data_IF_711409617612
#
_entry.id   IF_711409617612
#
_cell.length_a   1.000
_cell.length_b   1.000
_cell.length_c   1.000
_cell.angle_alpha   90.00
_cell.angle_beta   90.00
_cell.angle_gamma   90.00
#
_symmetry.space_group_name_H-M   'P 1'
#
loop_
_entity.id
_entity.type
_entity.pdbx_description
1 polymer ?
#
# COMPACT_ATOMS: atom_id res chain seq x y z
N UNK A 1 -22.87 5.15 10.01
CA UNK A 1 -21.35 4.13 9.66
C UNK A 1 -22.13 3.54 8.65
N UNK A 2 -21.85 3.13 7.35
CA UNK A 2 -21.91 1.88 6.62
C UNK A 2 -21.19 0.70 6.45
N UNK A 3 -21.69 -0.40 6.59
CA UNK A 3 -20.10 -1.04 6.58
C UNK A 3 -20.43 -1.14 4.86
N UNK A 4 -18.85 -1.46 4.24
CA UNK A 4 -18.50 -1.95 3.60
C UNK A 4 -18.73 -4.13 2.80
N UNK A 5 -20.13 -4.09 2.09
CA UNK A 5 -20.11 -5.65 1.90
C UNK A 5 -19.75 -5.90 0.56
N UNK A 6 -19.38 -4.81 -0.03
CA UNK A 6 -18.56 -5.77 -1.63
C UNK A 6 -17.45 -6.64 -1.25
N UNK A 7 -17.64 -7.32 -2.19
CA UNK A 7 -16.16 -8.90 -2.11
C UNK A 7 -15.07 -8.07 -2.96
N UNK A 8 -15.35 -7.24 -3.82
CA UNK A 8 -14.55 -6.59 -3.93
C UNK A 8 -13.78 -5.33 -3.50
N UNK A 9 -12.89 -5.75 -2.95
CA UNK A 9 -12.17 -4.44 -1.99
C UNK A 9 -11.52 -3.74 -3.04
N UNK A 10 -11.27 -3.88 -4.34
CA UNK A 10 -10.53 -2.92 -5.40
C UNK A 10 -11.53 -1.98 -5.29
N UNK A 11 -12.82 -1.93 -6.04
CA UNK A 11 -13.81 -1.44 -6.27
C UNK A 11 -14.07 0.17 -5.31
N UNK A 12 -14.05 -0.44 -3.67
CA UNK A 12 -13.86 0.26 -2.69
C UNK A 12 -12.88 1.38 -2.54
N UNK A 13 -11.92 1.04 -2.96
CA UNK A 13 -10.79 1.59 -2.88
C UNK A 13 -10.76 2.90 -3.73
N UNK A 14 -10.83 2.39 -4.84
CA UNK A 14 -10.78 3.27 -6.14
C UNK A 14 -11.67 4.14 -6.04
N UNK A 15 -13.02 4.68 -5.01
CA UNK A 15 -13.59 5.35 -4.87
C UNK A 15 -13.65 6.25 -3.06
N UNK A 16 -12.53 6.34 -2.23
CA UNK A 16 -11.94 6.29 -1.26
C UNK A 16 -11.15 7.51 -1.27
N UNK A 17 -11.63 8.93 -1.32
CA UNK A 17 -10.51 9.82 -1.05
C UNK A 17 -9.26 9.69 -0.09
N UNK A 18 -9.41 9.17 1.18
CA UNK A 18 -8.97 8.70 1.98
C UNK A 18 -8.29 7.55 3.13
N UNK A 19 -7.72 6.72 2.56
CA UNK A 19 -7.40 5.69 3.67
C UNK A 19 -6.99 5.72 5.05
N UNK A 20 -7.84 4.74 5.90
CA UNK A 20 -7.33 5.29 7.35
C UNK A 20 -6.75 3.63 7.72
N UNK A 21 -5.68 3.42 8.46
CA UNK A 21 -4.74 2.03 8.35
C UNK A 21 -4.20 2.21 9.49
N UNK A 22 -3.68 1.30 10.26
CA UNK A 22 -2.42 1.01 11.14
C UNK A 22 -1.75 0.95 10.44
N UNK A 23 -0.47 -0.56 10.72
CA UNK A 23 0.44 -1.26 10.26
C UNK A 23 0.30 -2.01 9.14
N UNK A 24 -1.13 -1.40 8.00
CA UNK A 24 -1.39 -2.78 6.96
C UNK A 24 -0.46 -2.56 5.74
N UNK A 25 -0.42 -3.21 4.90
CA UNK A 25 0.81 -3.39 3.81
C UNK A 25 -0.30 -2.66 2.81
N UNK A 26 -2.04 -3.09 3.13
CA UNK A 26 -2.83 -2.09 1.77
C UNK A 26 -2.00 -0.82 1.77
N UNK A 27 -1.30 0.21 2.45
CA UNK A 27 -1.48 1.70 2.34
C UNK A 27 -0.53 1.85 1.48
N UNK A 28 0.62 0.44 1.03
CA UNK A 28 0.85 0.50 -0.64
C UNK A 28 0.22 0.65 -2.05
N UNK A 29 -0.60 -0.81 -1.79
CA UNK A 29 -1.51 -0.91 -2.51
C UNK A 29 -2.60 0.37 -2.86
N UNK A 30 -2.95 1.20 -2.03
CA UNK A 30 -3.60 1.89 -2.15
C UNK A 30 -3.53 3.70 -2.28
N UNK A 31 -2.32 3.66 -2.29
CA UNK A 31 -1.07 4.72 -1.86
C UNK A 31 -0.57 5.04 -3.50
N UNK A 32 -0.22 3.92 -3.98
CA UNK A 32 0.46 4.09 -5.24
C UNK A 32 -0.47 3.05 -6.66
N UNK A 33 -1.67 3.03 -5.95
CA UNK A 33 -2.67 2.31 -7.39
C UNK A 33 -3.48 3.28 -7.35
N UNK A 34 -4.13 4.25 -6.39
CA UNK A 34 -5.20 5.43 -6.45
C UNK A 34 -4.46 6.54 -6.62
N UNK A 35 -3.12 6.72 -6.48
CA UNK A 35 -2.69 8.23 -5.63
C UNK A 35 -3.16 8.85 -4.71
N UNK A 36 -3.62 8.48 -3.83
CA UNK A 36 -4.20 9.16 -2.71
C UNK A 36 -3.98 8.91 -1.52
N UNK A 37 -3.88 9.80 -0.49
CA UNK A 37 -3.27 9.21 0.83
C UNK A 37 -3.74 9.04 1.77
N UNK A 38 -2.92 8.50 2.62
CA UNK A 38 -3.20 7.64 3.75
C UNK A 38 -2.83 8.28 5.00
N UNK A 39 -3.49 8.01 6.11
CA UNK A 39 -3.88 8.42 7.46
C UNK A 39 -3.25 7.00 8.41
N UNK A 40 -2.69 7.35 8.82
CA UNK A 40 -1.79 5.97 9.16
C UNK A 40 -2.30 6.59 10.73
N UNK A 41 -2.63 5.17 11.93
CA UNK A 41 -2.80 5.54 13.17
C UNK A 41 -1.58 4.49 13.79
N UNK A 42 -0.55 5.52 14.73
CA UNK A 42 0.17 4.53 15.25
C UNK A 42 -0.15 3.84 16.36
N UNK A 43 -0.15 2.42 16.35
CA UNK A 43 -0.63 1.23 17.04
C UNK A 43 1.16 0.67 17.47
N UNK A 44 0.68 -0.54 18.44
CA UNK A 44 2.18 -1.41 18.50
C UNK A 44 2.57 -1.97 17.44
N UNK A 45 3.76 -1.85 17.09
CA UNK A 45 4.08 -2.20 15.78
C UNK A 45 3.52 -4.15 16.00
N UNK A 46 3.86 -4.61 14.81
CA UNK A 46 3.12 -5.75 14.78
C UNK A 46 4.42 -6.36 14.53
N UNK A 47 5.06 -6.78 15.18
CA UNK A 47 6.53 -7.22 15.39
C UNK A 47 6.45 -9.02 15.58
N UNK A 48 7.00 -9.84 14.66
CA UNK A 48 6.86 -10.83 15.21
C UNK A 48 7.88 -11.62 15.17
N UNK A 49 9.39 -11.44 14.50
CA UNK A 49 10.49 -11.66 14.99
C UNK A 49 11.45 -10.55 14.71
N UNK A 50 11.55 -10.24 16.22
CA UNK A 50 12.54 -9.33 16.93
C UNK A 50 14.11 -8.95 16.23
N UNK A 51 14.42 -10.10 15.62
CA UNK A 51 16.19 -10.25 15.46
C UNK A 51 15.83 -9.38 14.17
N UNK A 52 15.08 -9.04 13.44
CA UNK A 52 15.46 -7.84 12.74
C UNK A 52 16.13 -6.73 12.67
N UNK A 53 15.98 -6.25 13.94
CA UNK A 53 16.82 -5.16 14.83
C UNK A 53 18.60 -5.30 14.00
N UNK A 54 18.81 -6.51 13.94
CA UNK A 54 20.38 -7.04 14.46
C UNK A 54 20.67 -6.33 12.30
N UNK A 55 20.07 -6.65 11.61
CA UNK A 55 20.42 -6.64 10.47
C UNK A 55 20.51 -5.17 10.19
N UNK A 56 20.77 -3.64 10.81
CA UNK A 56 20.13 -2.56 10.32
C UNK A 56 19.13 -2.01 9.26
N UNK A 57 18.67 -3.00 9.18
CA UNK A 57 17.36 -2.91 7.86
C UNK A 57 16.25 -2.59 8.01
N UNK A 58 15.57 -1.00 7.96
CA UNK A 58 14.41 -0.57 8.48
C UNK A 58 13.47 -1.36 7.58
N UNK A 59 12.32 -1.81 7.65
CA UNK A 59 11.27 -2.42 7.05
C UNK A 59 10.58 -1.41 6.54
N UNK A 60 10.45 -2.08 4.80
CA UNK A 60 9.63 -1.03 4.17
C UNK A 60 8.40 -0.15 3.95
N UNK A 61 7.43 -1.17 5.17
CA UNK A 61 6.33 -0.46 5.71
C UNK A 61 6.50 0.61 6.67
N UNK A 62 8.23 0.76 7.03
CA UNK A 62 8.40 2.18 8.23
C UNK A 62 9.14 2.78 7.38
N UNK A 63 10.18 2.59 6.77
CA UNK A 63 10.43 3.61 5.84
C UNK A 63 9.87 4.71 5.16
N UNK A 64 8.78 4.14 4.60
CA UNK A 64 8.02 4.89 3.34
C UNK A 64 6.27 5.08 4.11
N UNK A 65 6.53 4.88 4.92
CA UNK A 65 5.07 5.54 5.59
C UNK A 65 4.68 7.17 5.32
N UNK A 66 5.78 8.01 5.75
CA UNK A 66 5.31 9.54 5.69
C UNK A 66 5.83 9.88 4.21
N UNK A 67 5.90 8.90 3.40
CA UNK A 67 5.59 9.45 1.50
C UNK A 67 4.09 9.17 1.40
N UNK A 68 3.91 8.07 1.78
CA UNK A 68 1.91 7.65 1.43
C UNK A 68 1.27 8.49 2.44
N UNK A 69 1.26 9.21 3.45
CA UNK A 69 0.61 10.25 4.42
C UNK A 69 1.11 10.83 5.46
N UNK A 70 0.25 10.47 6.24
CA UNK A 70 0.52 11.74 7.89
C UNK A 70 0.33 10.29 8.73
N UNK A 71 0.99 10.50 9.84
CA UNK A 71 0.68 9.49 10.94
C UNK A 71 0.34 10.57 12.18
N UNK A 72 -0.66 9.36 12.56
CA UNK A 72 -1.53 10.23 13.99
C UNK A 72 -0.98 9.12 15.41
N UNK A 73 -0.83 9.92 16.58
CA UNK A 73 -0.95 8.62 17.94
C UNK A 73 -2.41 8.14 17.91
N UNK A 74 -2.03 6.90 18.37
CA UNK A 74 -3.44 6.55 18.93
C UNK A 74 -4.38 7.08 20.25
N UNK A 75 -3.67 7.84 20.97
CA UNK A 75 -4.34 8.69 21.65
C UNK A 75 -4.39 10.19 21.69
N UNK A 76 -4.44 10.37 20.04
CA UNK A 76 -4.80 11.53 19.57
C UNK A 76 -5.62 12.22 18.95
N UNK A 77 -6.75 10.82 18.90
CA UNK A 77 -7.89 10.37 17.71
C UNK A 77 -9.12 11.94 17.69
N UNK A 78 -8.74 13.01 18.27
CA UNK A 78 -9.47 14.28 18.54
C UNK A 78 -9.24 14.73 17.23
N UNK A 79 -7.39 14.56 16.59
CA UNK A 79 -7.07 15.56 15.51
C UNK A 79 -7.82 14.62 14.17
N UNK A 80 -8.26 14.02 14.16
CA UNK A 80 -8.56 13.26 12.96
C UNK A 80 -8.99 14.07 12.13
N UNK A 81 -10.34 14.66 12.64
CA UNK A 81 -11.29 15.37 11.59
C UNK A 81 -9.97 16.38 10.45
N UNK A 82 -9.67 17.28 11.40
CA UNK A 82 -8.59 17.88 10.82
C UNK A 82 -7.53 17.50 9.79
N UNK A 83 -6.65 16.15 10.26
CA UNK A 83 -5.94 15.64 9.71
C UNK A 83 -6.11 14.89 8.10
N UNK A 84 -7.96 14.40 7.98
CA UNK A 84 -8.72 14.03 6.85
C UNK A 84 -8.25 15.48 5.84
N UNK A 85 -8.95 16.72 6.52
CA UNK A 85 -9.30 17.68 6.02
C UNK A 85 -8.14 17.83 4.67
N UNK A 86 -6.80 18.98 5.93
CA UNK A 86 -5.31 18.30 5.34
C UNK A 86 -4.73 17.53 4.61
N UNK A 87 -5.19 16.21 4.33
CA UNK A 87 -5.20 14.88 3.85
C UNK A 87 -5.64 15.71 2.25
N UNK A 88 -6.95 15.64 1.98
CA UNK A 88 -8.09 16.07 1.23
C UNK A 88 -7.72 17.28 0.67
N UNK A 89 -7.06 18.12 0.78
CA UNK A 89 -6.08 19.63 -0.02
C UNK A 89 -5.45 18.90 -0.46
N UNK A 90 -4.40 18.05 0.16
CA UNK A 90 -2.87 17.53 -1.14
C UNK A 90 -3.29 16.55 -1.60
N UNK A 91 -4.23 15.59 -1.55
CA UNK A 91 -4.83 14.78 -2.49
C UNK A 91 -4.21 15.21 -3.79
N UNK A 92 -4.37 16.11 -4.52
CA UNK A 92 -3.93 16.62 -6.10
C UNK A 92 -2.59 16.35 -6.30
N UNK A 93 -1.64 16.52 -5.39
CA UNK A 93 -0.48 16.43 -5.55
C UNK A 93 0.35 14.86 -4.99
N UNK A 94 -0.75 14.20 -5.01
CA UNK A 94 -0.09 12.26 -4.26
C UNK A 94 -0.18 11.97 -6.07
N UNK A 95 -0.41 11.66 -6.89
CA UNK A 95 -0.91 10.67 -8.00
C UNK A 95 0.99 11.25 -8.90
N UNK A 96 1.61 12.19 -8.84
CA UNK A 96 2.81 12.69 -9.51
C UNK A 96 3.88 12.47 -7.98
N UNK A 97 3.77 12.29 -6.77
CA UNK A 97 4.85 12.15 -5.74
C UNK A 97 4.78 10.68 -5.38
N UNK A 98 3.33 9.86 -6.16
CA UNK A 98 3.40 7.75 -6.12
C UNK A 98 4.16 7.77 -7.11
N UNK A 99 4.27 8.56 -8.19
CA UNK A 99 4.76 7.80 -9.71
C UNK A 99 6.17 8.22 -9.40
N UNK A 100 7.03 9.48 -8.84
CA UNK A 100 8.16 9.55 -8.38
C UNK A 100 9.09 8.51 -7.94
N UNK A 101 8.26 7.90 -6.96
CA UNK A 101 8.59 6.80 -5.64
C UNK A 101 7.99 5.80 -6.18
N UNK A 102 7.52 5.46 -7.00
CA UNK A 102 7.49 3.95 -7.42
C UNK A 102 9.13 3.38 -8.38
N UNK A 103 9.46 4.61 -8.70
CA UNK A 103 10.43 3.93 -9.40
C UNK A 103 11.78 3.34 -8.65
N UNK A 104 11.39 4.00 -7.03
CA UNK A 104 12.77 3.37 -6.06
C UNK A 104 12.02 2.45 -5.14
N UNK A 105 11.13 2.09 -5.22
CA UNK A 105 10.51 0.76 -4.37
C UNK A 105 10.18 -0.05 -4.84
N UNK A 106 9.62 -0.25 -5.97
CA UNK A 106 9.73 -0.98 -7.34
C UNK A 106 10.10 -1.55 -8.06
N UNK A 107 10.29 -3.07 -8.24
CA UNK A 107 11.58 -3.31 -9.14
C UNK A 107 10.56 -3.58 -10.57
N UNK A 108 10.48 -2.67 -11.32
CA UNK A 108 10.07 -2.71 -12.52
C UNK A 108 10.72 -2.90 -14.06
N UNK A 109 11.26 -4.36 -13.74
CA UNK A 109 11.29 -5.12 -15.62
C UNK A 109 10.45 -5.46 -16.27
N UNK A 110 9.79 -5.20 -16.93
CA UNK A 110 8.96 -5.25 -18.51
C UNK A 110 9.43 -6.58 -18.92
N UNK A 111 10.77 -6.74 -19.15
CA UNK A 111 11.11 -8.26 -19.78
C UNK A 111 10.77 -9.70 -18.83
N UNK A 112 10.95 -9.15 -17.22
CA UNK A 112 10.74 -10.20 -16.46
C UNK A 112 9.40 -10.76 -16.25
N UNK A 113 8.76 -9.76 -15.99
CA UNK A 113 6.64 -9.98 -16.19
C UNK A 113 6.62 -10.77 -17.14
N UNK A 114 6.67 -10.36 -19.03
CA UNK A 114 6.86 -11.46 -19.55
C UNK A 114 7.09 -12.74 -19.57
N UNK A 115 8.57 -12.99 -19.46
CA UNK A 115 9.10 -14.11 -19.31
C UNK A 115 8.27 -14.64 -18.13
N UNK A 116 8.09 -14.13 -17.36
CA UNK A 116 7.46 -15.14 -16.02
C UNK A 116 5.88 -15.42 -16.53
N UNK A 117 5.42 -14.75 -17.14
CA UNK A 117 3.82 -14.83 -17.63
C UNK A 117 4.08 -16.05 -18.58
N UNK A 118 5.35 -16.10 -19.22
CA UNK A 118 5.45 -17.16 -20.30
C UNK A 118 5.29 -18.52 -19.92
N UNK A 119 6.15 -18.62 -18.68
CA UNK A 119 6.64 -19.27 -18.22
C UNK A 119 5.56 -20.22 -17.52
N UNK A 120 4.84 -19.21 -16.76
CA UNK A 120 3.27 -20.06 -16.36
C UNK A 120 2.44 -20.53 -17.00
N UNK A 121 2.56 -20.46 -18.56
CA UNK A 121 1.88 -20.49 -19.48
C UNK A 121 2.23 -21.95 -20.51
N UNK A 122 3.74 -21.96 -20.17
CA UNK A 122 4.66 -23.16 -20.68
C UNK A 122 4.30 -24.71 -19.00
N UNK A 123 4.07 -24.20 -18.12
CA UNK A 123 4.33 -25.12 -16.82
C UNK A 123 2.45 -25.79 -17.21
N UNK A 124 1.33 -24.79 -17.74
CA UNK A 124 -0.27 -25.30 -17.68
C UNK A 124 0.13 -26.07 -18.94
N UNK A 125 0.50 -25.64 -20.45
CA UNK A 125 0.42 -26.40 -21.14
C UNK A 125 0.74 -27.87 -21.30
N UNK A 126 2.24 -27.97 -20.58
CA UNK A 126 3.10 -29.39 -20.46
C UNK A 126 2.07 -30.16 -18.94
N UNK A 127 1.08 -29.49 -18.40
CA UNK A 127 -0.01 -30.43 -17.56
C UNK A 127 -0.92 -30.70 -18.03
N UNK A 128 -1.45 -30.22 -19.06
CA UNK A 128 -2.81 -31.11 -19.80
C UNK A 128 -2.18 -32.30 -20.53
N UNK A 129 -2.25 -33.50 -20.08
CA UNK A 129 -2.48 -34.90 -21.40
C UNK A 129 -2.78 -34.46 -22.23
N UNK A 130 -2.06 -34.58 -23.32
CA UNK A 130 -2.22 -34.87 -24.55
C UNK A 130 -3.32 -36.54 -24.78
N UNK A 131 -4.40 -35.64 -24.69
CA UNK A 131 -5.66 -36.43 -25.77
C UNK A 131 -5.35 -37.64 -26.63
#
# INVERSE_FOLDING_TARGET
>A
MQLDTNISVLDSMILCDVLITDRSGIAFEFAFGTGRPVLFIDTVPKETNPDWREWDLEPVENRYRSLMGISVHADAMRQLPDQIQALKLLSDSFPEKMKEAAGEIFYQDEAQYKATANRILEMVNRSTPSD
#
